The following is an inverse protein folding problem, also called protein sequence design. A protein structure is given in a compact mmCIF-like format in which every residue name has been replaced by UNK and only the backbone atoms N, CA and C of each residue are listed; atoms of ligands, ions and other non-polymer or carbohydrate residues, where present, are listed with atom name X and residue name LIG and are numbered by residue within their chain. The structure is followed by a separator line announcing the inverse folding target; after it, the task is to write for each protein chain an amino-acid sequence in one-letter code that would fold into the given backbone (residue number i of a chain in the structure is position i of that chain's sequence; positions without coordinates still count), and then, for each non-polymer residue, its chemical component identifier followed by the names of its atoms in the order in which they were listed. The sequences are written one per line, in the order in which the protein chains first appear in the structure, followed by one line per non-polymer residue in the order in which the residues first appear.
data_IF_889710745713
#
_entry.id   IF_889710745713
#
_cell.length_a   1.000
_cell.length_b   1.000
_cell.length_c   1.000
_cell.angle_alpha   90.00
_cell.angle_beta   90.00
_cell.angle_gamma   90.00
#
_symmetry.space_group_name_H-M   'P 1'
#
loop_
_entity.id
_entity.type
_entity.pdbx_description
1 polymer ?
#
# COMPACT_ATOMS: atom_id res chain seq x y z
N UNK A 1 -57.50 23.96 38.68
CA UNK A 1 -55.74 24.47 39.16
C UNK A 1 -55.80 22.89 39.38
N UNK A 2 -54.40 22.39 37.95
CA UNK A 2 -54.04 21.24 38.27
C UNK A 2 -52.28 21.21 38.27
N UNK A 3 -51.37 20.48 39.05
CA UNK A 3 -50.44 20.94 39.21
C UNK A 3 -49.55 19.55 37.93
N UNK A 4 -49.11 20.31 37.00
CA UNK A 4 -48.33 19.33 35.93
C UNK A 4 -47.11 18.13 36.47
N UNK A 5 -47.52 17.00 35.92
CA UNK A 5 -46.41 15.73 36.61
C UNK A 5 -45.20 15.70 35.54
N UNK A 6 -44.03 16.31 35.52
CA UNK A 6 -43.08 16.08 35.17
C UNK A 6 -42.09 14.87 34.76
N UNK A 7 -42.42 14.56 33.65
CA UNK A 7 -41.68 13.60 33.12
C UNK A 7 -40.58 13.28 33.37
N UNK A 8 -39.32 12.50 34.25
CA UNK A 8 -38.30 12.20 34.08
C UNK A 8 -37.25 11.37 32.41
N UNK A 9 -37.13 12.27 31.79
CA UNK A 9 -36.70 11.67 30.45
C UNK A 9 -35.48 11.31 31.00
N UNK A 10 -35.14 9.57 31.09
CA UNK A 10 -33.98 9.20 31.44
C UNK A 10 -33.05 9.37 29.83
N UNK A 11 -32.27 10.12 28.98
CA UNK A 11 -31.19 9.61 28.19
C UNK A 11 -30.51 8.75 28.98
N UNK A 12 -30.72 7.78 27.81
CA UNK A 12 -29.49 6.44 27.42
C UNK A 12 -29.10 7.01 26.77
N UNK A 13 -27.40 7.42 26.87
CA UNK A 13 -26.56 7.75 25.54
C UNK A 13 -26.35 6.39 25.42
N UNK A 14 -26.11 5.75 24.16
CA UNK A 14 -25.49 4.79 23.46
C UNK A 14 -24.09 5.29 23.28
N UNK A 15 -23.31 4.92 23.63
CA UNK A 15 -21.93 4.80 23.57
C UNK A 15 -21.92 3.86 21.87
N UNK A 16 -21.59 4.48 20.81
CA UNK A 16 -21.40 3.85 19.56
C UNK A 16 -19.64 3.80 19.26
N UNK A 17 -18.99 3.27 20.34
CA UNK A 17 -17.76 2.82 20.01
C UNK A 17 -17.69 1.22 19.96
N UNK A 18 -18.50 0.54 19.33
CA UNK A 18 -18.58 -0.78 19.07
C UNK A 18 -17.87 -1.25 17.85
N UNK A 19 -16.45 -1.22 18.04
CA UNK A 19 -15.84 -1.77 16.73
C UNK A 19 -15.74 -2.07 15.91
N UNK A 20 -16.35 -2.01 14.64
CA UNK A 20 -16.92 -2.70 13.28
C UNK A 20 -15.64 -3.26 12.47
N UNK A 21 -15.83 -4.34 12.60
CA UNK A 21 -14.60 -4.87 11.84
C UNK A 21 -14.44 -4.05 10.59
N UNK A 22 -13.32 -3.40 10.58
CA UNK A 22 -13.03 -2.86 9.15
C UNK A 22 -12.97 -3.46 7.82
N UNK A 23 -13.81 -3.31 6.96
CA UNK A 23 -13.87 -4.10 5.88
C UNK A 23 -12.47 -4.52 5.46
N UNK A 24 -11.32 -4.29 4.88
CA UNK A 24 -10.35 -4.42 5.09
C UNK A 24 -9.65 -6.19 5.55
N UNK A 25 -10.39 -6.38 7.11
CA UNK A 25 -9.99 -7.24 7.88
C UNK A 25 -10.84 -8.22 7.66
N UNK A 26 -12.24 -8.04 6.76
CA UNK A 26 -12.99 -8.90 6.10
C UNK A 26 -12.58 -9.67 5.09
N UNK A 27 -12.05 -9.56 4.39
CA UNK A 27 -11.42 -10.15 3.16
C UNK A 27 -10.54 -11.08 3.61
N UNK A 28 -10.61 -12.57 3.20
CA UNK A 28 -9.64 -13.38 3.14
C UNK A 28 -8.55 -13.07 2.34
N UNK A 29 -7.04 -13.58 3.06
CA UNK A 29 -5.96 -12.68 2.50
C UNK A 29 -5.43 -13.51 0.90
N UNK A 30 -6.09 -14.56 0.65
CA UNK A 30 -6.42 -15.30 -0.95
C UNK A 30 -6.70 -14.75 -2.09
N UNK A 31 -7.99 -13.85 -1.49
CA UNK A 31 -8.25 -12.98 -2.33
C UNK A 31 -8.35 -11.15 -2.29
N UNK A 32 -7.13 -10.57 -1.92
CA UNK A 32 -6.87 -9.35 -1.28
C UNK A 32 -7.02 -8.47 -2.96
N UNK A 33 -7.19 -7.08 -2.91
CA UNK A 33 -6.73 -5.63 -3.76
C UNK A 33 -5.45 -5.33 -2.99
N UNK A 34 -4.62 -4.99 -3.98
CA UNK A 34 -3.55 -4.57 -3.89
C UNK A 34 -3.00 -3.61 -5.20
N UNK A 35 -2.15 -2.36 -5.01
CA UNK A 35 -1.90 -1.23 -5.47
C UNK A 35 -0.02 -1.48 -5.40
N UNK A 36 0.34 -1.39 -6.52
CA UNK A 36 1.43 -1.46 -7.23
C UNK A 36 2.42 -0.45 -7.63
N UNK A 37 2.45 0.68 -7.35
CA UNK A 37 2.99 2.03 -7.86
C UNK A 37 4.31 1.91 -8.23
N UNK A 38 4.05 1.72 -9.53
CA UNK A 38 5.76 1.86 -10.32
C UNK A 38 6.18 2.96 -10.85
N UNK A 39 7.59 3.47 -10.38
CA UNK A 39 8.10 4.38 -10.12
C UNK A 39 8.99 4.56 -10.83
N UNK A 40 9.08 5.47 -12.47
CA UNK A 40 10.24 5.38 -13.27
C UNK A 40 11.51 6.39 -13.04
N UNK A 41 10.84 7.45 -12.47
CA UNK A 41 11.71 8.68 -12.17
C UNK A 41 11.10 9.38 -10.69
N UNK A 42 12.03 9.59 -10.01
CA UNK A 42 11.52 10.17 -8.69
C UNK A 42 11.58 11.35 -9.23
N UNK A 43 12.23 12.68 -9.53
CA UNK A 43 12.87 13.65 -9.69
C UNK A 43 11.27 14.49 -10.63
N UNK A 44 10.69 13.69 -11.48
CA UNK A 44 9.39 13.74 -12.74
C UNK A 44 8.58 13.42 -11.96
N UNK A 45 8.20 12.77 -11.04
CA UNK A 45 7.31 12.12 -10.21
C UNK A 45 6.48 11.29 -10.95
N UNK A 46 6.85 10.56 -11.67
CA UNK A 46 6.87 9.59 -13.03
C UNK A 46 6.03 8.59 -12.02
N UNK A 47 4.95 8.24 -11.96
CA UNK A 47 4.67 7.30 -11.45
C UNK A 47 3.40 6.74 -12.00
N UNK A 48 3.06 5.09 -12.00
CA UNK A 48 1.64 4.73 -12.69
C UNK A 48 1.57 3.49 -11.94
N UNK A 49 0.36 3.28 -12.02
CA UNK A 49 -0.29 2.16 -10.41
C UNK A 49 -0.84 1.44 -11.93
N UNK A 50 -0.43 0.01 -10.90
CA UNK A 50 -1.02 -1.56 -11.49
C UNK A 50 -1.73 -2.03 -10.35
N UNK A 51 -3.15 -2.26 -10.57
CA UNK A 51 -4.16 -2.89 -9.24
C UNK A 51 -3.72 -4.31 -9.29
N UNK A 52 -3.47 -5.05 -8.91
CA UNK A 52 -3.67 -6.63 -8.67
C UNK A 52 -4.99 -7.12 -7.90
N UNK A 53 -5.86 -7.58 -8.49
CA UNK A 53 -7.16 -8.25 -8.00
C UNK A 53 -7.03 -9.49 -7.61
N UNK A 54 -7.62 -10.05 -6.23
CA UNK A 54 -7.67 -11.06 -5.62
C UNK A 54 -6.10 -11.80 -6.27
N UNK A 55 -5.43 -11.53 -5.29
CA UNK A 55 -3.79 -11.92 -5.31
C UNK A 55 -3.79 -12.42 -3.83
N UNK A 56 -2.99 -13.46 -3.74
CA UNK A 56 -3.15 -14.12 -2.86
C UNK A 56 -1.59 -13.19 -1.99
N UNK A 57 -2.11 -13.16 -0.65
CA UNK A 57 -1.26 -12.66 0.53
C UNK A 57 -0.69 -13.80 0.77
N UNK A 58 -1.07 -14.61 1.25
CA UNK A 58 -0.93 -15.85 2.62
C UNK A 58 -0.05 -17.21 1.51
N UNK A 59 -0.19 -17.30 0.39
CA UNK A 59 0.92 -18.10 -0.67
C UNK A 59 2.01 -17.15 -1.23
N UNK A 60 2.13 -16.19 -1.81
CA UNK A 60 3.26 -15.91 -2.51
C UNK A 60 3.87 -14.58 -1.55
N UNK A 61 5.39 -14.83 -1.99
CA UNK A 61 6.38 -14.05 -1.50
C UNK A 61 6.54 -13.22 -2.25
N UNK A 62 7.83 -12.42 -1.82
CA UNK A 62 8.08 -11.15 -2.33
C UNK A 62 8.79 -10.87 -3.47
N UNK A 63 9.27 -12.33 -3.85
CA UNK A 63 9.85 -12.63 -5.35
C UNK A 63 8.87 -12.85 -6.34
N UNK A 64 7.87 -13.56 -5.99
CA UNK A 64 6.86 -13.66 -7.01
C UNK A 64 6.02 -12.41 -7.26
N UNK A 65 5.45 -11.46 -5.99
CA UNK A 65 4.70 -10.19 -6.10
C UNK A 65 5.75 -9.76 -7.47
N UNK A 66 7.38 -9.44 -7.35
CA UNK A 66 8.13 -9.02 -8.20
C UNK A 66 8.07 -9.39 -9.09
N UNK A 67 8.13 -10.66 -9.59
CA UNK A 67 8.21 -11.26 -10.76
C UNK A 67 6.25 -11.40 -11.74
N UNK A 68 5.85 -11.19 -10.60
CA UNK A 68 4.67 -11.07 -11.61
C UNK A 68 4.04 -9.57 -12.01
N UNK A 69 4.43 -8.50 -11.25
CA UNK A 69 4.89 -7.31 -11.78
C UNK A 69 5.34 -6.78 -12.88
N UNK A 70 6.43 -7.59 -12.70
CA UNK A 70 7.74 -7.21 -14.11
C UNK A 70 7.28 -7.84 -15.22
N UNK A 71 6.28 -9.05 -15.31
CA UNK A 71 6.03 -9.63 -16.18
C UNK A 71 4.50 -8.60 -16.82
N UNK A 72 3.76 -8.47 -16.48
CA UNK A 72 2.87 -7.55 -16.19
C UNK A 72 3.32 -6.18 -16.92
N UNK A 73 4.38 -5.25 -16.51
CA UNK A 73 5.20 -4.10 -17.18
C UNK A 73 5.58 -4.82 -18.52
N UNK A 74 6.14 -5.65 -18.82
CA UNK A 74 7.04 -6.14 -19.92
C UNK A 74 5.86 -6.83 -20.93
N UNK A 75 4.36 -7.19 -20.84
CA UNK A 75 3.20 -7.59 -21.61
C UNK A 75 2.58 -6.36 -21.38
N UNK A 76 1.76 -5.56 -20.64
CA UNK A 76 1.08 -4.42 -21.42
C UNK A 76 1.45 -3.44 -22.36
N UNK A 77 0.44 -3.16 -22.87
CA UNK A 77 0.87 -1.77 -24.07
C UNK A 77 0.91 -0.58 -23.49
N UNK A 78 0.25 -0.24 -22.19
CA UNK A 78 -0.02 0.70 -21.63
C UNK A 78 0.86 1.21 -20.55
N UNK A 79 1.95 0.22 -20.15
CA UNK A 79 3.20 0.49 -19.13
C UNK A 79 4.35 0.22 -20.39
N UNK A 80 4.57 0.35 -21.76
CA UNK A 80 5.75 0.60 -22.94
C UNK A 80 6.50 1.23 -22.15
N UNK A 81 6.05 2.56 -21.61
CA UNK A 81 6.96 3.52 -20.80
C UNK A 81 8.13 3.28 -19.64
N UNK A 82 7.64 2.14 -19.04
CA UNK A 82 8.26 1.73 -18.05
C UNK A 82 9.25 0.29 -17.79
N UNK A 83 9.25 0.16 -18.93
CA UNK A 83 9.93 -1.31 -19.30
C UNK A 83 11.32 -1.32 -19.24
N UNK A 84 12.05 0.07 -19.22
CA UNK A 84 13.30 0.18 -19.70
C UNK A 84 14.47 0.23 -18.14
N UNK A 85 13.24 1.07 -17.33
CA UNK A 85 13.68 0.48 -15.42
C UNK A 85 14.04 -0.59 -14.79
N UNK A 86 15.61 -0.60 -14.53
CA UNK A 86 16.13 -1.24 -13.63
C UNK A 86 15.93 -1.72 -12.03
N UNK A 87 14.42 -2.26 -12.50
CA UNK A 87 13.70 -2.31 -11.10
C UNK A 87 14.45 -3.63 -10.14
N UNK A 88 14.81 -3.33 -8.70
CA UNK A 88 14.94 -4.03 -8.10
C UNK A 88 14.73 -3.89 -6.52
N UNK A 89 13.40 -2.86 -6.28
CA UNK A 89 12.73 -2.69 -4.65
C UNK A 89 11.48 -2.59 -4.56
N UNK A 90 11.02 -3.05 -4.23
CA UNK A 90 9.96 -3.37 -3.44
C UNK A 90 9.55 -2.68 -2.02
N UNK A 91 8.80 -1.88 -2.01
CA UNK A 91 8.57 -1.03 -0.69
C UNK A 91 7.41 -1.14 -0.18
N UNK A 92 6.61 -0.93 0.96
CA UNK A 92 5.33 -0.77 1.28
C UNK A 92 5.23 0.99 1.39
N UNK A 93 4.40 1.27 0.72
CA UNK A 93 4.31 2.91 0.40
C UNK A 93 3.31 3.47 1.73
N UNK A 94 2.39 2.71 1.73
CA UNK A 94 0.75 2.95 2.87
C UNK A 94 0.15 1.80 3.12
N UNK A 95 0.17 0.88 4.27
CA UNK A 95 -1.27 0.25 4.59
C UNK A 95 -2.48 0.58 4.95
N UNK A 96 -3.06 -0.03 4.71
CA UNK A 96 -4.52 0.21 4.58
C UNK A 96 -5.29 1.27 5.36
N UNK A 97 -5.91 1.76 5.72
CA UNK A 97 -6.08 3.07 6.62
C UNK A 97 -5.19 3.62 7.35
N UNK A 98 -3.89 3.69 7.23
CA UNK A 98 -2.85 4.24 7.24
C UNK A 98 -2.54 5.52 7.20
N UNK A 99 -1.83 6.66 7.83
CA UNK A 99 -1.44 7.77 7.67
C UNK A 99 -0.98 8.02 6.39
N UNK A 100 -1.21 8.68 5.17
CA UNK A 100 -0.97 9.16 4.07
C UNK A 100 0.12 10.40 4.10
N UNK A 101 1.41 9.52 3.65
CA UNK A 101 2.89 10.26 3.44
C UNK A 101 2.64 11.64 2.77
N UNK A 102 3.05 12.69 2.90
CA UNK A 102 3.02 13.83 2.53
C UNK A 102 4.24 13.67 0.86
N UNK A 103 4.26 13.37 1.07
CA UNK A 103 5.42 12.77 -0.49
C UNK A 103 4.55 12.17 -1.56
N UNK A 104 3.94 12.34 -2.42
CA UNK A 104 3.14 11.76 -3.55
C UNK A 104 3.86 10.55 -4.43
N UNK A 105 5.26 10.48 -3.98
CA UNK A 105 5.92 9.85 -5.16
C UNK A 105 6.40 8.46 -4.02
N UNK A 106 7.00 8.24 -3.11
CA UNK A 106 7.20 7.20 -2.62
C UNK A 106 7.14 7.76 -0.70
N UNK A 107 6.82 6.33 0.01
CA UNK A 107 7.14 6.95 1.49
C UNK A 107 8.64 6.96 1.60
N UNK A 108 9.24 7.93 2.59
CA UNK A 108 10.90 8.09 3.51
C UNK A 108 11.01 7.97 4.61
N UNK A 109 9.84 6.96 5.17
CA UNK A 109 10.04 6.30 6.18
C UNK A 109 10.06 5.42 5.97
N UNK A 110 10.30 4.47 7.07
CA UNK A 110 10.27 2.82 7.48
C UNK A 110 11.33 2.17 6.52
N UNK A 111 12.58 2.75 5.91
CA UNK A 111 13.60 2.34 5.12
C UNK A 111 14.13 0.97 5.66
N UNK A 112 14.04 0.77 7.57
CA UNK A 112 14.75 -0.20 7.47
C UNK A 112 13.55 -1.57 7.83
N UNK A 113 12.21 -1.22 7.90
CA UNK A 113 11.52 -2.34 8.15
C UNK A 113 9.99 -2.63 6.83
N UNK A 114 10.07 -1.56 6.14
CA UNK A 114 8.95 -1.50 4.90
C UNK A 114 9.98 -2.12 3.35
N UNK A 115 10.95 -2.46 3.37
CA UNK A 115 11.42 -3.09 1.97
C UNK A 115 11.35 -4.44 1.94
N UNK A 116 10.50 -4.97 1.04
CA UNK A 116 10.59 -6.41 1.35
C UNK A 116 11.90 -7.03 0.57
N UNK A 117 12.35 -7.99 1.44
CA UNK A 117 13.72 -9.11 0.94
C UNK A 117 13.23 -9.96 0.26
N UNK A 118 13.61 -9.68 -1.02
CA UNK A 118 13.45 -10.26 -2.50
C UNK A 118 14.59 -11.75 -2.62
N UNK A 119 15.17 -11.99 -1.67
CA UNK A 119 15.81 -13.01 -1.36
C UNK A 119 15.11 -14.41 -0.70
N UNK A 120 14.16 -13.64 0.62
CA UNK A 120 13.40 -14.88 1.21
C UNK A 120 12.72 -15.74 0.28
N UNK A 121 12.64 -16.68 0.04
CA UNK A 121 11.76 -17.28 -0.64
C UNK A 121 10.78 -18.16 0.11
N UNK A 122 10.93 -18.05 1.52
CA UNK A 122 9.86 -18.60 2.97
C UNK A 122 8.59 -17.32 2.90
N UNK A 123 9.42 -16.28 3.23
CA UNK A 123 8.30 -15.30 3.85
C UNK A 123 7.42 -14.38 2.98
N UNK A 124 6.20 -14.58 3.58
CA UNK A 124 4.86 -14.74 2.84
C UNK A 124 4.55 -13.16 2.98
N UNK A 125 3.44 -12.76 2.08
CA UNK A 125 3.35 -11.32 2.02
C UNK A 125 2.98 -10.60 2.76
N UNK A 126 1.42 -11.56 3.59
CA UNK A 126 1.02 -11.03 4.32
C UNK A 126 2.58 -11.10 5.89
N UNK A 127 3.26 -11.71 5.83
CA UNK A 127 4.16 -11.48 6.96
C UNK A 127 5.02 -10.05 6.42
N UNK A 128 4.80 -9.87 6.11
CA UNK A 128 5.24 -7.56 6.17
C UNK A 128 4.24 -6.77 6.27
N UNK A 129 3.15 -7.76 7.13
CA UNK A 129 1.97 -6.26 7.37
C UNK A 129 1.07 -6.22 5.99
N UNK A 130 1.42 -6.52 4.66
CA UNK A 130 0.62 -6.55 3.83
C UNK A 130 -0.51 -7.17 3.92
N UNK A 131 -1.82 -6.87 3.93
CA UNK A 131 -2.75 -6.75 3.99
C UNK A 131 -4.03 -6.06 2.53
N UNK A 132 -5.00 -6.85 2.23
CA UNK A 132 -6.01 -5.54 1.36
C UNK A 132 -6.00 -4.26 1.41
N UNK A 133 -5.83 -3.77 0.28
CA UNK A 133 -5.87 -2.37 0.07
C UNK A 133 -4.49 -1.67 -0.03
N UNK A 134 -3.41 -2.42 0.68
CA UNK A 134 -1.85 -1.59 1.37
C UNK A 134 -1.50 -1.35 -0.38
N UNK A 135 -0.68 -0.18 -0.70
CA UNK A 135 -0.15 -0.26 -1.71
C UNK A 135 1.13 -0.19 -1.54
N UNK A 136 2.23 -0.66 -2.24
CA UNK A 136 3.30 -0.85 -2.70
C UNK A 136 4.19 -0.14 -3.79
N UNK A 137 5.42 0.51 -3.72
CA UNK A 137 6.27 1.00 -4.49
C UNK A 137 7.07 0.34 -5.43
N UNK A 138 7.14 0.19 -6.44
CA UNK A 138 8.17 -0.35 -7.13
C UNK A 138 9.27 0.18 -7.95
N UNK A 139 10.16 0.14 -7.95
CA UNK A 139 11.66 1.02 -7.91
C UNK A 139 12.70 0.63 -8.50
N UNK A 140 13.91 1.33 -9.01
CA UNK A 140 15.34 1.45 -8.37
C UNK A 140 15.59 1.61 -7.80
N UNK A 141 16.61 0.66 -6.50
CA UNK A 141 17.14 1.23 -5.39
C UNK A 141 17.94 2.89 -5.65
N UNK A 142 18.91 2.70 -6.41
CA UNK A 142 19.86 3.42 -6.25
C UNK A 142 19.51 4.92 -6.42
N UNK A 143 18.11 4.88 -7.70
CA UNK A 143 17.56 6.22 -8.26
C UNK A 143 17.24 7.01 -6.69
N UNK A 144 16.56 5.47 -5.86
CA UNK A 144 15.52 5.89 -4.57
C UNK A 144 16.87 6.83 -3.66
N UNK A 145 17.81 6.27 -3.52
CA UNK A 145 18.97 6.79 -2.79
C UNK A 145 19.08 8.10 -3.03
N UNK A 146 19.84 8.43 -3.91
CA UNK A 146 19.83 9.78 -4.92
C UNK A 146 19.26 10.85 -4.58
N UNK A 147 17.63 10.44 -4.67
CA UNK A 147 16.54 10.96 -4.72
C UNK A 147 15.91 11.45 -3.30
N UNK A 148 16.79 10.68 -2.39
CA UNK A 148 16.05 10.81 -0.93
C UNK A 148 17.30 11.74 -0.56
N UNK A 149 18.63 11.62 -0.51
CA UNK A 149 20.12 13.14 -0.34
C UNK A 149 19.33 14.06 -0.97
N UNK A 150 19.24 14.14 -1.92
CA UNK A 150 18.74 15.57 -2.62
C UNK A 150 17.22 15.50 -3.03
N UNK A 151 16.08 15.74 -2.34
CA UNK A 151 15.38 15.54 -3.28
C UNK A 151 14.35 16.87 -4.14
N UNK A 152 14.51 16.87 -5.39
CA UNK A 152 14.70 18.16 -6.25
C UNK A 152 13.23 17.73 -6.59
N UNK A 153 12.32 18.49 -7.16
CA UNK A 153 11.12 17.69 -8.30
C UNK A 153 11.51 18.72 -9.68
N UNK A 154 11.25 17.77 -10.61
CA UNK A 154 11.59 18.39 -11.73
C UNK A 154 10.07 18.38 -13.00
N UNK A 155 10.01 19.24 -13.40
CA UNK A 155 8.70 19.77 -14.02
C UNK A 155 9.00 19.60 -15.22
#
# INVERSE_FOLDING_TARGET
MEPNKRLKMTTTYKDYDMEEPLTSNARPLKNSVITIRIIKSFPYRNVKNIVLHDYDLAEKTARDLFNDVLNKIQNEGSLRPFRNVAYDTLKIYTHAHGSKTVNLVINFDHDDDWILDLEDDKKKLFQYGIENETELSLFNKDDYLRFKENPEEKW
#
